data_IF_271033900491
#
_entry.id   IF_271033900491
#
_cell.length_a   1.000
_cell.length_b   1.000
_cell.length_c   1.000
_cell.angle_alpha   90.00
_cell.angle_beta   90.00
_cell.angle_gamma   90.00
#
_symmetry.space_group_name_H-M   'P 1'
#
loop_
_entity.id
_entity.type
_entity.pdbx_description
1 polymer ?
#
# COMPACT_ATOMS: atom_id res chain seq x y z
N UNK A 1 6.47 -8.22 -28.43
CA UNK A 1 5.95 -9.03 -27.02
C UNK A 1 6.82 -9.68 -26.44
N UNK A 2 8.11 -9.52 -26.77
CA UNK A 2 9.14 -10.00 -25.54
C UNK A 2 9.75 -9.24 -25.09
N UNK A 3 9.42 -7.73 -25.08
CA UNK A 3 10.05 -6.57 -24.09
C UNK A 3 9.71 -6.63 -22.52
N UNK A 4 8.39 -7.48 -22.54
CA UNK A 4 7.89 -7.18 -20.83
C UNK A 4 8.15 -8.57 -20.22
N UNK A 5 9.17 -9.58 -20.79
CA UNK A 5 10.09 -10.48 -20.13
C UNK A 5 11.46 -10.11 -19.22
N UNK A 6 12.20 -9.54 -20.44
CA UNK A 6 13.29 -9.00 -19.92
C UNK A 6 13.20 -8.02 -19.04
N UNK A 7 12.12 -7.16 -18.42
CA UNK A 7 12.14 -6.37 -17.00
C UNK A 7 11.62 -7.39 -15.99
N UNK A 8 11.03 -8.39 -16.41
CA UNK A 8 10.27 -8.71 -15.07
C UNK A 8 11.38 -9.91 -14.91
N UNK A 9 12.62 -10.01 -15.30
CA UNK A 9 13.77 -10.95 -15.37
C UNK A 9 14.92 -10.10 -14.69
N UNK A 10 14.83 -8.99 -15.00
CA UNK A 10 15.28 -7.80 -14.59
C UNK A 10 15.20 -7.32 -13.28
N UNK A 11 13.75 -7.56 -13.07
CA UNK A 11 13.84 -6.73 -11.48
C UNK A 11 12.41 -7.86 -10.93
N UNK A 12 12.89 -9.10 -11.26
CA UNK A 12 11.99 -10.20 -10.09
C UNK A 12 11.57 -9.96 -8.55
N UNK A 13 12.54 -9.22 -8.20
CA UNK A 13 12.01 -8.49 -7.08
C UNK A 13 10.65 -8.15 -6.98
N UNK A 14 10.49 -6.90 -8.40
CA UNK A 14 8.72 -6.49 -8.20
C UNK A 14 7.66 -7.73 -8.73
N UNK A 15 8.29 -9.03 -8.61
CA UNK A 15 7.22 -9.62 -8.43
C UNK A 15 6.76 -9.76 -7.46
N UNK A 16 7.56 -9.90 -6.10
CA UNK A 16 7.82 -9.97 -4.65
C UNK A 16 6.98 -8.99 -4.25
N UNK A 17 7.46 -7.65 -4.58
CA UNK A 17 6.88 -6.55 -3.30
C UNK A 17 5.60 -5.92 -4.13
N UNK A 18 5.40 -6.14 -5.59
CA UNK A 18 4.05 -5.44 -6.34
C UNK A 18 3.06 -6.41 -5.66
N UNK A 19 2.47 -7.08 -5.21
CA UNK A 19 1.32 -8.09 -4.27
C UNK A 19 1.21 -7.22 -3.09
N UNK A 20 2.50 -6.83 -2.54
CA UNK A 20 2.63 -6.88 -0.88
C UNK A 20 1.93 -4.98 -1.39
N UNK A 21 2.54 -4.58 -2.21
CA UNK A 21 2.01 -2.63 -2.31
C UNK A 21 0.94 -2.68 -2.64
N UNK A 22 0.29 -3.51 -3.72
CA UNK A 22 -1.08 -3.27 -3.90
C UNK A 22 -2.20 -3.41 -2.68
N UNK A 23 -1.92 -4.47 -2.06
CA UNK A 23 -2.50 -4.90 -0.70
C UNK A 23 -3.03 -3.90 0.28
N UNK A 24 -1.54 -3.30 0.41
CA UNK A 24 -1.12 -1.94 1.15
C UNK A 24 -2.03 -1.13 0.76
N UNK A 25 -2.54 -0.91 -0.13
CA UNK A 25 -3.28 0.65 -0.66
C UNK A 25 -4.72 -0.03 -0.64
N UNK A 26 -4.95 -1.24 -0.52
CA UNK A 26 -6.12 -1.45 -0.16
C UNK A 26 -6.73 -1.32 1.51
N UNK A 27 -5.68 -1.62 1.93
CA UNK A 27 -5.83 -1.34 3.66
C UNK A 27 -6.12 -0.21 4.14
N UNK A 28 -4.93 0.85 3.77
CA UNK A 28 -4.65 2.29 3.96
C UNK A 28 -6.11 3.01 3.38
N UNK A 29 -6.25 2.79 2.43
CA UNK A 29 -7.63 3.82 1.88
C UNK A 29 -8.64 2.85 2.21
N UNK A 30 -8.71 1.64 2.44
CA UNK A 30 -10.21 1.35 3.02
C UNK A 30 -10.51 1.75 4.54
N UNK A 31 -9.18 1.81 5.04
CA UNK A 31 -9.43 2.18 6.25
C UNK A 31 -9.53 4.15 6.55
N UNK A 32 -9.05 4.31 5.79
CA UNK A 32 -9.29 6.11 5.61
C UNK A 32 -10.38 6.00 4.86
N UNK A 33 -11.43 5.33 3.94
CA UNK A 33 -12.53 5.72 3.93
C UNK A 33 -13.33 5.34 4.84
N UNK A 34 -13.00 4.40 5.76
CA UNK A 34 -14.45 3.77 7.13
C UNK A 34 -14.23 4.69 8.22
N UNK A 35 -12.74 5.54 8.17
CA UNK A 35 -12.59 6.27 9.05
C UNK A 35 -13.56 7.62 8.65
N UNK A 36 -13.49 7.88 7.61
CA UNK A 36 -14.03 9.11 7.23
C UNK A 36 -15.74 9.09 7.42
N UNK A 37 -16.26 8.09 6.77
CA UNK A 37 -17.40 7.80 5.96
C UNK A 37 -18.28 7.73 7.57
N UNK A 38 -17.48 6.69 8.67
CA UNK A 38 -18.18 6.59 10.09
C UNK A 38 -17.80 8.32 11.11
N UNK A 39 -17.00 9.12 10.90
CA UNK A 39 -17.19 10.38 11.22
C UNK A 39 -17.97 11.58 10.63
N UNK A 40 -18.15 11.00 9.53
CA UNK A 40 -19.58 11.57 9.18
C UNK A 40 -20.73 11.64 9.30
N UNK A 41 -21.24 9.84 9.45
CA UNK A 41 -22.03 9.70 10.24
C UNK A 41 -22.38 10.10 11.34
N UNK A 42 -21.47 10.07 12.14
CA UNK A 42 -21.28 10.42 13.75
C UNK A 42 -21.23 11.86 13.78
N UNK A 43 -21.38 12.80 12.75
CA UNK A 43 -21.40 14.39 13.15
C UNK A 43 -20.08 15.03 13.41
N UNK A 44 -19.05 14.21 13.32
CA UNK A 44 -17.91 13.99 14.03
C UNK A 44 -16.92 15.37 13.27
N UNK A 45 -17.09 15.28 11.76
CA UNK A 45 -16.59 16.32 10.69
C UNK A 45 -17.91 16.80 9.65
N UNK A 46 -17.54 17.49 8.83
CA UNK A 46 -17.96 18.24 7.84
C UNK A 46 -18.03 17.24 6.62
N UNK A 47 -18.77 17.15 6.08
CA UNK A 47 -18.49 16.86 4.40
C UNK A 47 -17.58 17.82 3.37
N UNK A 48 -16.50 17.95 3.99
CA UNK A 48 -15.45 18.88 3.41
C UNK A 48 -14.54 18.60 3.28
N UNK A 49 -13.54 18.83 2.29
CA UNK A 49 -12.12 18.50 1.63
C UNK A 49 -11.03 18.69 3.22
N UNK A 50 -11.15 19.92 3.63
CA UNK A 50 -10.36 20.51 4.38
C UNK A 50 -11.08 20.46 5.91
N UNK A 51 -10.96 19.66 6.58
CA UNK A 51 -11.13 19.34 7.99
C UNK A 51 -10.51 19.23 8.94
N UNK A 52 -10.18 19.53 9.86
CA UNK A 52 -9.11 18.82 10.68
C UNK A 52 -8.93 17.57 10.78
N UNK A 53 -10.20 16.81 11.22
CA UNK A 53 -9.85 15.53 11.06
C UNK A 53 -9.57 14.63 10.01
N UNK A 54 -10.14 15.34 8.54
CA UNK A 54 -9.67 15.02 7.12
C UNK A 54 -7.94 14.63 6.96
N UNK A 55 -7.46 16.04 7.19
CA UNK A 55 -5.98 16.18 7.01
C UNK A 55 -5.18 15.60 8.36
N UNK A 56 -5.42 15.10 9.08
CA UNK A 56 -4.92 14.20 9.72
C UNK A 56 -5.09 12.76 9.48
N UNK A 57 -6.24 12.35 8.98
CA UNK A 57 -6.75 11.55 8.52
C UNK A 57 -5.92 10.36 7.22
N UNK A 58 -5.67 11.86 6.56
CA UNK A 58 -4.64 11.81 5.06
C UNK A 58 -3.56 11.59 5.45
N UNK A 59 -3.01 12.40 6.84
CA UNK A 59 -1.50 12.44 6.83
C UNK A 59 -1.24 11.00 7.79
N UNK A 60 -1.95 10.62 8.40
CA UNK A 60 -2.10 9.06 8.68
C UNK A 60 -2.05 8.13 7.84
N UNK A 61 -2.72 8.37 6.37
CA UNK A 61 -2.68 7.19 5.60
C UNK A 61 -1.38 7.21 4.75
N UNK A 62 -0.77 8.92 4.37
CA UNK A 62 0.61 8.69 3.66
C UNK A 62 1.65 8.06 4.65
N UNK A 63 1.53 8.38 6.07
CA UNK A 63 2.68 8.05 7.01
C UNK A 63 2.20 6.59 7.05
N UNK A 64 1.31 5.41 7.23
CA UNK A 64 1.16 3.51 7.11
C UNK A 64 1.78 3.72 5.67
N UNK A 65 1.20 3.93 4.96
CA UNK A 65 1.86 4.04 3.31
C UNK A 65 3.33 3.86 3.21
N UNK A 66 4.15 5.00 3.74
CA UNK A 66 5.54 5.03 3.46
C UNK A 66 5.97 4.05 4.44
N UNK A 67 5.71 4.12 5.92
CA UNK A 67 6.72 3.15 6.84
C UNK A 67 6.16 1.17 6.57
N UNK A 68 5.13 1.08 6.24
CA UNK A 68 4.91 -0.01 5.34
C UNK A 68 5.68 -0.41 4.21
N UNK A 69 5.89 0.43 3.00
CA UNK A 69 6.51 0.00 1.93
C UNK A 69 7.97 0.41 2.36
N UNK A 70 8.40 0.58 3.30
CA UNK A 70 9.54 0.62 3.28
C UNK A 70 9.88 -0.95 4.38
N UNK A 71 9.14 -1.44 4.96
CA UNK A 71 9.28 -2.70 5.67
C UNK A 71 9.02 -3.78 4.67
N UNK A 72 8.33 -3.26 3.74
CA UNK A 72 8.23 -4.39 2.15
C UNK A 72 9.33 -4.58 1.43
N UNK A 73 9.90 -3.63 1.29
CA UNK A 73 11.12 -3.28 0.73
C UNK A 73 12.19 -4.15 1.51
N UNK A 74 12.63 -4.05 2.71
CA UNK A 74 13.32 -4.94 3.49
C UNK A 74 12.97 -6.16 3.26
N UNK A 75 11.79 -6.55 3.87
CA UNK A 75 11.32 -7.75 3.22
C UNK A 75 11.22 -8.73 2.00
N UNK A 76 11.00 -7.85 0.81
CA UNK A 76 11.36 -8.26 -0.86
C UNK A 76 13.07 -8.35 -0.85
N UNK A 77 13.67 -7.27 -0.29
CA UNK A 77 15.29 -7.80 -0.73
C UNK A 77 15.62 -8.47 0.26
N UNK A 78 15.39 -9.17 1.62
CA UNK A 78 15.36 -10.58 1.85
C UNK A 78 15.29 -11.65 1.27
N UNK A 79 14.18 -11.63 1.07
CA UNK A 79 13.52 -12.55 -0.29
C UNK A 79 14.15 -12.58 -1.33
N UNK A 80 14.98 -11.72 -1.63
CA UNK A 80 14.90 -11.56 -3.38
C UNK A 80 16.91 -12.89 -3.39
N UNK A 81 17.44 -12.09 -1.95
CA UNK A 81 18.74 -12.39 -1.34
C UNK A 81 18.95 -14.25 -1.07
N UNK A 82 17.77 -14.53 -0.69
CA UNK A 82 17.33 -16.09 -0.35
C UNK A 82 17.11 -17.12 -1.12
N UNK A 83 16.72 -16.04 -3.00
CA UNK A 83 16.32 -17.15 -3.41
C UNK A 83 17.29 -17.09 -4.86
N UNK A 84 18.58 -16.26 -4.85
CA UNK A 84 18.96 -15.92 -5.67
C UNK A 84 18.32 -15.68 -7.14
N UNK A 85 17.69 -14.72 -6.97
CA UNK A 85 16.64 -13.52 -8.05
C UNK A 85 17.65 -12.32 -8.04
N UNK A 86 18.24 -11.93 -8.83
CA UNK A 86 19.01 -11.24 -9.37
C UNK A 86 18.39 -9.56 -8.07
N UNK A 87 19.22 -9.21 -7.18
CA UNK A 87 18.16 -7.79 -6.40
C UNK A 87 18.81 -6.79 -7.01
N UNK A 88 17.96 -5.59 -7.52
CA UNK A 88 18.35 -4.49 -7.39
C UNK A 88 18.92 -3.75 -6.43
N UNK A 89 19.70 -3.03 -6.44
CA UNK A 89 20.28 -2.26 -5.24
C UNK A 89 19.19 -1.75 -4.20
N UNK A 90 19.72 -2.01 -3.00
CA UNK A 90 18.60 -1.79 -2.04
C UNK A 90 18.04 0.07 -2.36
N UNK A 91 19.01 0.89 -2.53
CA UNK A 91 18.20 2.16 -2.93
C UNK A 91 17.68 2.36 -3.65
N UNK A 92 17.35 1.39 -5.28
CA UNK A 92 16.97 1.53 -6.12
C UNK A 92 15.50 1.18 -5.61
N UNK A 93 15.63 0.21 -5.08
CA UNK A 93 14.17 -0.97 -4.42
C UNK A 93 13.10 0.29 -3.97
N UNK A 94 13.97 1.16 -2.71
CA UNK A 94 12.99 1.61 -2.09
C UNK A 94 12.78 2.91 -2.52
N UNK A 95 13.50 3.72 -3.53
CA UNK A 95 12.95 4.95 -4.27
C UNK A 95 11.84 4.50 -5.53
N UNK A 96 11.98 2.95 -5.96
CA UNK A 96 10.92 3.29 -6.74
C UNK A 96 9.80 2.52 -5.88
N UNK A 97 9.67 1.77 -4.78
CA UNK A 97 8.69 1.98 -3.58
C UNK A 97 8.11 2.98 -3.08
N UNK A 98 8.75 4.44 -2.76
CA UNK A 98 8.24 5.35 -2.11
C UNK A 98 7.79 6.11 -3.30
N UNK A 99 8.49 6.34 -4.52
CA UNK A 99 8.45 7.28 -5.56
C UNK A 99 6.73 6.41 -6.10
N UNK A 100 6.47 5.21 -6.11
CA UNK A 100 5.44 4.73 -6.45
C UNK A 100 4.19 5.34 -5.34
N UNK A 101 4.78 5.09 -3.89
CA UNK A 101 4.10 5.22 -2.52
C UNK A 101 3.02 7.14 -2.75
N UNK A 102 4.41 7.79 -3.16
CA UNK A 102 3.89 9.02 -3.59
C UNK A 102 3.06 9.37 -4.45
N UNK A 103 2.66 8.73 -6.00
CA UNK A 103 2.14 9.12 -7.06
C UNK A 103 1.01 8.34 -6.53
N UNK A 104 0.33 7.40 -5.93
CA UNK A 104 -0.52 6.77 -5.74
C UNK A 104 -1.25 8.15 -4.51
N UNK A 105 -0.82 7.94 -3.54
CA UNK A 105 -1.30 8.97 -2.32
C UNK A 105 -1.91 10.16 -3.12
N UNK A 106 -1.11 10.88 -3.94
CA UNK A 106 -1.62 11.63 -4.57
C UNK A 106 -2.81 11.54 -5.88
N UNK A 107 -3.15 10.31 -6.17
CA UNK A 107 -3.99 9.87 -7.22
C UNK A 107 -5.09 9.65 -6.16
N UNK A 108 -4.96 8.76 -5.52
CA UNK A 108 -5.91 7.95 -4.47
C UNK A 108 -6.85 8.77 -3.04
N UNK A 109 -5.54 9.84 -2.91
CA UNK A 109 -6.56 10.70 -1.82
C UNK A 109 -7.19 11.52 -2.36
N UNK A 110 -7.23 12.49 -3.26
CA UNK A 110 -8.08 12.95 -3.80
C UNK A 110 -9.14 12.33 -4.40
N UNK A 111 -9.41 11.46 -5.09
CA UNK A 111 -10.53 11.03 -5.99
C UNK A 111 -11.52 9.83 -3.96
N UNK A 112 -11.02 8.83 -3.82
CA UNK A 112 -11.52 8.68 -2.34
C UNK A 112 -12.36 9.95 -1.66
N UNK A 113 -11.45 10.81 -1.07
CA UNK A 113 -12.10 11.90 -0.46
C UNK A 113 -12.91 11.98 -1.06
N UNK A 114 -13.15 12.75 -2.39
CA UNK A 114 -14.08 13.66 -3.18
C UNK A 114 -15.20 12.68 -3.02
N UNK A 115 -15.03 11.30 -3.87
CA UNK A 115 -16.36 10.22 -3.98
C UNK A 115 -16.86 9.58 -2.56
N UNK A 116 -16.18 9.81 -1.08
CA UNK A 116 -17.13 10.00 -0.13
C UNK A 116 -18.10 11.31 0.22
N UNK A 117 -17.22 12.22 0.13
CA UNK A 117 -17.82 13.36 0.44
C UNK A 117 -19.27 13.68 -0.87
N UNK A 118 -19.08 13.27 -1.99
CA UNK A 118 -20.04 12.92 -3.05
C UNK A 118 -21.37 12.19 -2.47
N UNK A 119 -20.75 11.12 -2.34
CA UNK A 119 -21.90 10.09 -2.36
C UNK A 119 -22.78 10.54 -0.79
N UNK A 120 -22.16 10.94 0.51
CA UNK A 120 -22.88 11.87 1.57
C UNK A 120 -23.38 12.62 1.02
N UNK A 121 -23.18 13.23 0.78
CA UNK A 121 -23.74 14.86 0.08
C UNK A 121 -25.30 14.20 -0.63
N UNK A 122 -25.36 12.68 -1.39
CA UNK A 122 -26.15 12.79 -2.30
C UNK A 122 -27.53 11.57 -1.15
N UNK A 123 -26.47 11.27 -0.16
CA UNK A 123 -27.74 10.29 0.89
C UNK A 123 -27.21 8.92 0.81
N UNK A 124 -26.46 8.33 0.38
CA UNK A 124 -26.24 7.07 -0.34
C UNK A 124 -24.41 7.11 0.38
N UNK A 125 -24.92 5.68 0.93
CA UNK A 125 -23.80 5.07 1.99
C UNK A 125 -22.35 5.12 1.15
N UNK A 126 -21.32 5.75 1.28
CA UNK A 126 -20.31 5.49 0.37
C UNK A 126 -19.60 3.92 1.01
N UNK A 127 -20.08 3.30 1.97
CA UNK A 127 -18.69 2.35 2.18
C UNK A 127 -18.66 1.37 1.15
N UNK A 128 -19.65 0.88 0.34
CA UNK A 128 -19.59 -0.27 -0.64
C UNK A 128 -18.99 0.82 -1.71
N UNK A 129 -19.05 1.92 -2.04
CA UNK A 129 -18.37 2.33 -3.21
C UNK A 129 -16.89 2.80 -3.15
N UNK A 130 -16.17 2.82 -1.62
CA UNK A 130 -15.40 3.06 -1.33
C UNK A 130 -14.44 1.98 -1.46
N UNK A 131 -14.95 0.81 -1.36
CA UNK A 131 -14.32 -0.65 -1.45
C UNK A 131 -13.62 -0.91 -2.70
N UNK A 132 -14.83 -0.11 -3.86
CA UNK A 132 -14.59 -0.88 -5.32
C UNK A 132 -13.61 0.65 -5.92
N UNK A 133 -13.95 1.47 -5.52
CA UNK A 133 -12.69 2.60 -5.73
C UNK A 133 -11.42 2.11 -5.44
N UNK A 134 -11.16 1.70 -4.06
CA UNK A 134 -10.06 1.78 -3.71
C UNK A 134 -9.23 0.15 -4.14
N UNK A 135 -9.91 -0.78 -4.62
CA UNK A 135 -9.40 -2.18 -4.93
C UNK A 135 -9.20 -1.83 -6.94
N UNK A 136 -10.54 -1.23 -7.54
CA UNK A 136 -10.47 -1.09 -8.65
C UNK A 136 -9.10 0.04 -9.08
N UNK A 137 -8.61 0.95 -8.53
CA UNK A 137 -7.72 2.24 -8.40
C UNK A 137 -6.58 1.85 -8.02
N UNK A 138 -6.18 0.93 -7.22
CA UNK A 138 -5.53 0.40 -6.50
C UNK A 138 -4.69 -1.20 -7.29
N UNK A 139 -5.39 -1.38 -7.56
CA UNK A 139 -5.07 -2.54 -9.09
C UNK A 139 -4.41 -2.17 -10.34
N UNK A 140 -5.77 -0.83 -10.64
CA UNK A 140 -5.01 -0.80 -11.73
C UNK A 140 -3.07 0.16 -12.00
N UNK A 141 -3.47 1.22 -10.53
CA UNK A 141 -2.31 2.02 -10.55
C UNK A 141 -1.07 1.44 -9.84
N UNK A 142 -1.19 0.42 -9.53
CA UNK A 142 -0.29 -0.43 -8.64
C UNK A 142 1.19 -1.05 -9.64
N UNK A 143 0.66 -1.69 -10.77
CA UNK A 143 1.25 -2.65 -12.11
C UNK A 143 1.86 -1.16 -12.46
N UNK A 144 0.95 0.09 -13.37
CA UNK A 144 1.01 0.77 -13.97
C UNK A 144 2.39 1.86 -13.19
N UNK A 145 2.21 2.02 -11.84
CA UNK A 145 3.23 2.92 -11.75
C UNK A 145 4.55 2.34 -11.47
N UNK A 146 4.35 1.22 -10.64
CA UNK A 146 5.94 0.01 -11.01
C UNK A 146 6.92 0.41 -12.21
N UNK A 147 5.64 -0.03 -13.28
CA UNK A 147 6.42 -0.29 -14.42
C UNK A 147 7.14 1.27 -15.10
N UNK A 148 6.24 2.89 -14.67
CA UNK A 148 6.81 3.63 -15.30
C UNK A 148 7.85 4.18 -14.02
N UNK A 149 8.16 3.78 -13.46
CA UNK A 149 9.04 4.17 -12.19
C UNK A 149 10.43 3.08 -12.50
N UNK A 150 10.19 2.15 -12.58
CA UNK A 150 11.05 0.71 -13.42
C UNK A 150 11.65 1.77 -14.67
N UNK A 151 10.79 2.30 -15.41
CA UNK A 151 11.33 2.59 -16.85
C UNK A 151 12.53 4.24 -16.48
N UNK A 152 11.71 4.59 -15.69
CA UNK A 152 12.17 6.20 -14.78
C UNK A 152 13.79 5.77 -13.72
N UNK A 153 14.25 4.56 -13.45
CA UNK A 153 14.97 4.07 -12.63
C UNK A 153 16.46 4.44 -13.42
N UNK A 154 16.55 4.34 -14.75
CA UNK A 154 17.64 4.23 -15.50
C UNK A 154 18.09 5.86 -15.73
N UNK A 155 17.37 6.98 -15.83
CA UNK A 155 17.32 8.45 -16.28
C UNK A 155 17.93 9.07 -15.01
N UNK A 156 17.89 8.72 -13.55
CA UNK A 156 18.17 9.11 -12.16
C UNK A 156 19.51 8.49 -11.74
N UNK A 157 20.87 9.60 -11.59
CA UNK A 157 22.03 9.15 -10.94
C UNK A 157 21.35 8.96 -9.27
N UNK A 158 22.12 7.88 -8.68
CA UNK A 158 22.17 7.55 -7.14
C UNK A 158 21.82 8.35 -6.27
N UNK A 159 22.37 10.11 -6.81
CA UNK A 159 22.27 10.73 -5.63
C UNK A 159 20.98 11.50 -5.36
N UNK A 160 20.37 11.62 -6.80
CA UNK A 160 19.08 12.20 -7.26
C UNK A 160 18.11 11.25 -6.57
N UNK A 161 18.45 9.86 -6.67
CA UNK A 161 17.75 8.73 -5.84
C UNK A 161 17.73 8.85 -4.21
N UNK A 162 19.05 8.95 -4.17
CA UNK A 162 19.07 9.45 -2.32
C UNK A 162 18.13 10.36 -1.62
N UNK A 163 18.30 11.91 -2.61
CA UNK A 163 18.00 12.77 -2.07
C UNK A 163 16.41 12.70 -2.48
N UNK A 164 15.75 12.22 -3.35
CA UNK A 164 14.12 11.95 -3.16
C UNK A 164 13.79 11.12 -1.98
N UNK A 165 14.36 9.93 -1.60
CA UNK A 165 14.23 9.08 -0.25
C UNK A 165 14.81 10.15 1.26
N UNK A 166 15.11 10.37 0.72
CA UNK A 166 15.48 11.16 2.02
C UNK A 166 14.42 12.60 2.00
N UNK A 167 13.93 13.62 1.12
CA UNK A 167 12.89 13.90 1.17
C UNK A 167 11.51 13.39 1.60
N UNK A 168 11.18 12.12 0.76
CA UNK A 168 9.99 11.54 1.25
C UNK A 168 9.95 10.97 2.64
N UNK A 169 10.78 10.58 2.68
CA UNK A 169 11.06 10.02 4.75
C UNK A 169 11.22 11.31 5.41
N UNK A 170 11.90 12.86 5.32
CA UNK A 170 11.64 13.48 6.01
C UNK A 170 10.19 13.71 6.14
N UNK A 171 9.44 14.22 5.36
CA UNK A 171 7.72 14.47 4.85
C UNK A 171 7.01 13.62 5.68
N UNK A 172 7.30 11.96 5.89
CA UNK A 172 6.82 11.07 6.32
C UNK A 172 7.01 11.63 8.06
N UNK A 173 8.08 11.71 8.62
CA UNK A 173 8.17 12.14 10.03
C UNK A 173 7.68 13.29 10.38
N UNK A 174 7.74 14.57 9.77
CA UNK A 174 7.06 14.93 9.60
C UNK A 174 5.58 15.23 10.04
N UNK A 175 4.45 14.22 9.64
CA UNK A 175 3.52 13.74 8.84
C UNK A 175 3.34 13.16 10.12
N UNK A 176 4.24 12.22 10.71
CA UNK A 176 3.63 11.71 12.02
C UNK A 176 3.95 12.30 13.46
N UNK A 177 4.97 12.99 13.37
CA UNK A 177 4.73 13.91 14.15
C UNK A 177 3.58 15.07 14.63
N UNK A 178 3.09 15.39 13.21
CA UNK A 178 1.76 15.44 12.90
C UNK A 178 0.59 15.15 13.59
N UNK A 179 0.77 13.58 13.08
CA UNK A 179 -0.54 12.87 13.58
C UNK A 179 -0.46 12.58 14.87
N UNK A 180 0.94 12.22 15.83
CA UNK A 180 0.83 12.39 16.96
C UNK A 180 0.39 13.23 18.07
N UNK A 181 0.77 14.44 17.84
CA UNK A 181 0.32 15.80 18.17
C UNK A 181 -1.02 15.78 18.63
N UNK A 182 -1.95 15.40 17.07
CA UNK A 182 -3.38 15.74 16.96
C UNK A 182 -4.01 14.52 17.56
N UNK A 183 -3.54 13.63 18.05
CA UNK A 183 -4.62 12.40 19.14
C UNK A 183 -4.68 10.98 17.84
N UNK A 184 -4.11 11.59 16.61
CA UNK A 184 -4.36 10.53 15.90
C UNK A 184 -3.86 9.09 16.10
N UNK A 185 -2.46 8.95 17.10
CA UNK A 185 -1.76 8.15 16.89
C UNK A 185 -2.25 6.55 17.69
N UNK A 186 -3.21 6.66 18.07
CA UNK A 186 -4.28 5.35 18.11
C UNK A 186 -4.56 4.59 16.00
N UNK A 187 -5.20 5.71 16.05
CA UNK A 187 -5.51 5.40 14.79
C UNK A 187 -4.18 5.10 13.82
N UNK A 188 -2.96 5.47 13.64
CA UNK A 188 -1.98 5.19 13.25
C UNK A 188 -1.11 4.25 13.59
N UNK A 189 -1.17 3.80 14.77
CA UNK A 189 -0.61 2.45 15.47
C UNK A 189 -1.69 1.23 14.60
N UNK A 190 -2.75 0.92 14.85
CA UNK A 190 -3.69 0.14 14.44
C UNK A 190 -3.88 0.04 13.11
N UNK A 191 -3.77 1.06 11.99
CA UNK A 191 -3.25 0.82 10.69
C UNK A 191 -2.28 0.51 10.03
N UNK A 192 -1.53 1.13 10.87
CA UNK A 192 0.23 0.28 10.82
C UNK A 192 -0.04 -1.11 10.91
N UNK A 193 -0.75 -1.40 12.34
CA UNK A 193 -0.58 -3.33 12.55
C UNK A 193 -0.59 -4.06 11.24
N UNK A 194 -2.14 -4.07 11.19
CA UNK A 194 -2.98 -4.15 10.19
C UNK A 194 -2.62 -4.13 8.38
N UNK A 195 -1.41 -2.92 8.44
CA UNK A 195 -1.55 -2.97 7.04
C UNK A 195 -0.12 -3.63 6.76
N UNK A 196 0.94 -3.57 7.69
CA UNK A 196 1.76 -4.05 7.66
C UNK A 196 1.77 -6.51 7.38
N UNK A 197 0.30 -6.45 8.14
CA UNK A 197 0.95 -7.92 8.96
C UNK A 197 -0.42 -8.25 7.47
N UNK A 198 -0.93 -7.93 6.30
CA UNK A 198 -1.56 -8.18 5.82
C UNK A 198 -0.67 -8.08 4.19
N UNK A 199 0.33 -7.34 4.07
CA UNK A 199 1.20 -6.76 2.90
C UNK A 199 2.50 -7.78 2.94
N UNK A 200 2.46 -7.83 4.20
CA UNK A 200 3.80 -9.08 4.42
C UNK A 200 3.17 -10.66 4.09
N UNK A 201 2.12 -10.75 4.16
CA UNK A 201 1.01 -11.86 3.72
C UNK A 201 1.19 -11.84 2.41
N UNK A 202 0.47 -10.98 1.59
CA UNK A 202 0.82 -10.81 0.40
C UNK A 202 1.71 -10.78 -0.60
N UNK A 203 3.17 -10.29 0.04
CA UNK A 203 4.27 -9.91 -0.55
C UNK A 203 4.94 -11.77 -0.52
N UNK A 204 4.64 -12.65 0.28
CA UNK A 204 4.73 -14.41 0.76
C UNK A 204 3.97 -14.84 -0.38
N UNK A 205 3.07 -14.46 -0.58
CA UNK A 205 2.31 -14.98 -1.79
C UNK A 205 2.86 -14.54 -3.14
N UNK A 206 3.16 -13.46 -3.47
CA UNK A 206 3.90 -13.04 -4.38
C UNK A 206 5.41 -13.96 -4.74
N UNK A 207 6.11 -14.08 -3.97
CA UNK A 207 7.43 -14.72 -3.48
C UNK A 207 6.88 -16.33 -3.88
N UNK A 208 5.75 -17.18 -3.34
CA UNK A 208 5.60 -17.97 -3.43
C UNK A 208 5.62 -18.38 -5.52
N UNK A 209 4.69 -17.66 -5.83
CA UNK A 209 4.49 -17.21 -7.16
C UNK A 209 5.96 -17.14 -7.82
N UNK A 210 6.77 -16.52 -7.73
CA UNK A 210 7.90 -15.81 -8.22
C UNK A 210 8.92 -17.41 -8.21
N UNK A 211 8.82 -18.06 -7.16
CA UNK A 211 9.77 -19.41 -6.96
C UNK A 211 9.07 -20.41 -7.52
N UNK A 212 7.95 -20.49 -8.36
CA UNK A 212 7.70 -21.39 -9.37
C UNK A 212 7.35 -21.02 -10.66
N UNK A 213 7.73 -19.93 -11.10
CA UNK A 213 7.42 -19.02 -12.65
C UNK A 213 7.83 -20.52 -13.79
N UNK A 214 8.73 -21.16 -13.31
CA UNK A 214 9.09 -22.47 -14.59
C UNK A 214 7.63 -23.39 -14.63
N UNK A 215 7.08 -23.96 -13.17
CA UNK A 215 6.03 -24.70 -13.42
C UNK A 215 4.61 -23.67 -14.38
N UNK A 216 4.55 -22.49 -14.11
CA UNK A 216 3.56 -21.41 -14.94
C UNK A 216 4.04 -21.52 -16.27
N UNK A 217 5.20 -21.58 -16.52
CA UNK A 217 5.50 -21.47 -18.24
C UNK A 217 4.92 -22.61 -18.84
N UNK A 218 5.16 -23.72 -17.85
CA UNK A 218 4.76 -25.02 -18.98
C UNK A 218 3.10 -25.57 -18.59
N UNK A 219 2.41 -24.38 -17.68
CA UNK A 219 1.16 -24.48 -17.82
C UNK A 219 0.23 -23.17 -17.61
N UNK A 220 0.43 -22.48 -19.06
CA UNK A 220 -0.05 -21.30 -19.18
C UNK A 220 -1.71 -21.19 -18.87
N UNK A 221 -2.65 -22.24 -18.63
CA UNK A 221 -3.61 -21.94 -18.11
C UNK A 221 -4.00 -21.57 -16.59
N UNK A 222 -2.67 -21.97 -15.98
CA UNK A 222 -2.66 -21.26 -14.26
C UNK A 222 -2.36 -20.00 -14.34
N UNK A 223 -2.16 -19.44 -15.35
CA UNK A 223 -1.62 -17.51 -15.12
C UNK A 223 -3.24 -17.23 -15.24
N UNK A 224 -4.71 -17.13 -15.56
CA UNK A 224 -5.42 -16.87 -14.90
C UNK A 224 -6.35 -16.73 -13.36
N UNK A 225 -5.52 -18.00 -12.84
CA UNK A 225 -5.63 -18.12 -11.27
C UNK A 225 -4.82 -17.40 -10.29
N UNK A 226 -3.56 -16.94 -10.75
CA UNK A 226 -2.65 -16.36 -9.76
C UNK A 226 -3.13 -14.26 -9.54
N UNK A 227 -4.09 -13.85 -10.12
CA UNK A 227 -4.92 -12.57 -9.50
C UNK A 227 -5.37 -13.22 -7.85
N UNK A 228 -6.43 -14.33 -8.59
CA UNK A 228 -7.56 -14.64 -7.57
C UNK A 228 -6.74 -15.61 -6.30
N UNK A 229 -5.52 -16.20 -6.44
CA UNK A 229 -4.84 -16.42 -5.25
C UNK A 229 -3.97 -16.46 -4.52
N UNK A 230 -3.90 -14.98 -5.50
CA UNK A 230 -2.77 -13.80 -4.58
C UNK A 230 -3.75 -13.44 -3.40
N UNK A 231 -5.03 -12.58 -4.14
CA UNK A 231 -6.02 -11.71 -3.67
C UNK A 231 -7.13 -12.92 -1.90
N UNK A 232 -6.70 -13.95 -2.48
CA UNK A 232 -6.78 -15.20 -1.11
C UNK A 232 -5.55 -14.99 -0.10
N UNK A 233 -4.66 -15.05 -0.38
CA UNK A 233 -3.83 -14.72 0.60
C UNK A 233 -3.95 -13.02 1.34
N UNK A 234 -4.33 -12.68 0.56
CA UNK A 234 -3.97 -10.88 0.83
C UNK A 234 -5.19 -10.72 2.04
N UNK A 235 -6.62 -11.21 1.56
CA UNK A 235 -7.89 -11.24 2.45
C UNK A 235 -7.48 -11.82 3.56
N UNK A 236 -7.39 -13.21 3.68
CA UNK A 236 -6.73 -13.80 5.13
C UNK A 236 -6.10 -13.39 5.36
N UNK A 237 -4.70 -12.52 5.20
CA UNK A 237 -3.69 -12.10 6.08
C UNK A 237 -4.41 -11.05 6.81
N UNK A 238 -4.95 -10.07 5.64
CA UNK A 238 -5.85 -8.70 6.07
C UNK A 238 -6.65 -9.08 7.28
N UNK A 239 -7.63 -10.38 7.45
CA UNK A 239 -8.10 -10.98 8.29
C UNK A 239 -7.77 -10.68 9.54
N UNK A 240 -6.49 -11.79 9.44
CA UNK A 240 -5.71 -11.91 10.41
C UNK A 240 -4.97 -10.79 11.43
N UNK A 241 -4.72 -9.60 10.18
CA UNK A 241 -4.11 -7.98 10.84
C UNK A 241 -5.13 -7.45 11.57
N UNK A 242 -6.16 -7.64 11.24
CA UNK A 242 -7.61 -6.80 12.31
C UNK A 242 -7.97 -7.74 13.03
N UNK A 243 -7.92 -9.17 13.42
CA UNK A 243 -8.23 -9.71 14.33
C UNK A 243 -6.73 -9.52 15.39
N UNK A 244 -5.84 -9.48 15.25
CA UNK A 244 -4.78 -9.08 15.89
C UNK A 244 -4.77 -7.68 16.11
N UNK A 245 -5.11 -6.41 15.38
CA UNK A 245 -5.54 -5.44 15.80
C UNK A 245 -6.79 -5.00 17.12
N UNK A 246 -7.94 -6.42 16.69
CA UNK A 246 -8.66 -5.96 17.71
C UNK A 246 -8.25 -6.57 19.51
N UNK A 247 -7.63 -7.58 18.87
CA UNK A 247 -7.01 -8.22 20.44
C UNK A 247 -5.89 -6.71 21.08
N UNK A 248 -5.40 -6.15 20.45
CA UNK A 248 -4.64 -4.76 20.81
C UNK A 248 -5.25 -4.23 21.41
N UNK A 249 -6.68 -3.26 20.68
CA UNK A 249 -7.69 -2.34 21.11
C UNK A 249 -8.47 -3.11 22.23
N UNK A 250 -8.82 -4.35 22.83
CA UNK A 250 -9.17 -4.72 23.76
C UNK A 250 -7.91 -4.73 25.30
N UNK A 251 -6.70 -4.78 24.52
CA UNK A 251 -5.84 -5.06 25.48
C UNK A 251 -5.36 -3.32 25.85
N UNK A 252 -5.79 -2.28 25.53
CA UNK A 252 -5.33 -1.22 25.54
C UNK A 252 -6.69 -0.64 26.50
N UNK A 253 -7.91 -0.99 26.73
CA UNK A 253 -8.81 -0.48 27.41
C UNK A 253 -8.72 -1.01 28.57
N UNK A 254 -7.66 -1.99 29.08
CA UNK A 254 -7.61 -2.92 30.73
C UNK A 254 -7.40 -1.92 31.00
N UNK A 255 -6.38 -0.99 30.94
CA UNK A 255 -5.10 -0.73 31.75
C UNK A 255 -5.36 1.04 31.75
#
# INVERSE_FOLDING_TARGET
>A
MRLNVDLLVQYSVLLVVTPGLMDLRGDVYGAMGYRLTKALHLGLTQPRFRTRYNLVNIATAYVVSTVASIILCVIGYTLSLLSRLGSPDPLSLLFLALLSTIIVFIVLTPITTMAIIHLFNRGRDPSSFVAAIVTGIGDFATPFVLITTAYLHGAFPWVVKLLVVALLTSICIILAIYVSRSGGLKDLVENLYSSIIASTGSSMGGFILASRVSFISENPELLGVIPAFNAVIGASMGYLGSVLNIDIHIGYENH
#
